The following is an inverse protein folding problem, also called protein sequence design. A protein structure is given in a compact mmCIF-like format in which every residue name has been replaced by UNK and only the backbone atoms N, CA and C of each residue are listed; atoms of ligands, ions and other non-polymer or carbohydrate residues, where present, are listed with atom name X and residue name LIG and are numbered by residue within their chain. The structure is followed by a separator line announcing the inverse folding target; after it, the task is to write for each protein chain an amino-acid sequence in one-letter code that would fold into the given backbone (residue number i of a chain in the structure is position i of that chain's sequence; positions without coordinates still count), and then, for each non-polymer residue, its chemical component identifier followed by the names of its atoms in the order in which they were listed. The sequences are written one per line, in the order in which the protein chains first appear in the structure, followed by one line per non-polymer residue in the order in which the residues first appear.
data_IF_273197233575
#
_entry.id   IF_273197233575
#
_cell.length_a   1.000
_cell.length_b   1.000
_cell.length_c   1.000
_cell.angle_alpha   90.00
_cell.angle_beta   90.00
_cell.angle_gamma   90.00
#
_symmetry.space_group_name_H-M   'P 1'
#
loop_
_entity.id
_entity.type
_entity.pdbx_description
1 polymer ?
#
# COMPACT_ATOMS: atom_id res chain seq x y z
N UNK A 1 26.26 11.50 21.55
CA UNK A 1 26.94 11.33 20.07
C UNK A 1 26.78 9.66 20.33
N UNK A 2 25.56 8.91 19.92
CA UNK A 2 25.56 7.20 20.30
C UNK A 2 26.21 6.91 18.91
N UNK A 3 27.47 6.22 18.73
CA UNK A 3 27.67 5.35 17.92
C UNK A 3 26.80 4.41 17.23
N UNK A 4 26.15 4.76 15.93
CA UNK A 4 25.71 4.16 14.84
C UNK A 4 26.80 2.54 14.59
N UNK A 5 26.27 1.37 15.52
CA UNK A 5 26.99 0.01 14.90
C UNK A 5 26.30 -0.29 13.70
N UNK A 6 27.47 -0.06 12.70
CA UNK A 6 26.78 -0.12 11.46
C UNK A 6 26.82 -2.00 11.34
N UNK A 7 26.23 -2.60 10.87
CA UNK A 7 25.81 -3.75 10.78
C UNK A 7 26.73 -4.00 9.66
N UNK A 8 26.98 -5.35 9.74
CA UNK A 8 27.81 -5.95 8.66
C UNK A 8 26.74 -6.08 7.34
N UNK A 9 27.60 -5.36 6.43
CA UNK A 9 25.91 -5.50 5.12
C UNK A 9 26.04 -7.04 4.61
N UNK A 10 25.04 -7.46 4.30
CA UNK A 10 24.38 -9.19 3.98
C UNK A 10 25.56 -9.80 2.82
N UNK A 11 25.92 -11.10 3.06
CA UNK A 11 26.30 -11.50 2.38
C UNK A 11 26.05 -12.05 0.91
N UNK A 12 26.69 -12.60 -0.04
CA UNK A 12 25.96 -13.25 -1.06
C UNK A 12 24.80 -13.54 -1.44
N UNK A 13 25.13 -15.22 -0.06
CA UNK A 13 23.49 -15.99 0.07
C UNK A 13 22.46 -15.11 0.74
N UNK A 14 22.70 -13.92 1.84
CA UNK A 14 21.11 -13.41 2.34
C UNK A 14 20.74 -11.86 0.92
N UNK A 15 20.80 -11.60 -0.03
CA UNK A 15 20.81 -10.86 -1.30
C UNK A 15 20.41 -12.22 -1.51
N UNK A 16 20.58 -13.44 -2.16
CA UNK A 16 19.91 -13.93 -3.13
C UNK A 16 18.37 -14.49 -2.26
N UNK A 17 18.23 -14.85 -0.90
CA UNK A 17 17.20 -14.87 -0.42
C UNK A 17 16.40 -13.82 -0.23
N UNK A 18 16.65 -12.94 0.14
CA UNK A 18 15.60 -11.57 -0.14
C UNK A 18 15.08 -11.27 -1.55
N UNK A 19 15.99 -11.86 -2.92
CA UNK A 19 15.37 -11.57 -4.28
C UNK A 19 14.74 -12.62 -4.00
N UNK A 20 14.94 -13.91 -3.61
CA UNK A 20 13.52 -15.01 -3.84
C UNK A 20 12.38 -14.53 -2.92
N UNK A 21 12.55 -13.45 -2.06
CA UNK A 21 11.19 -13.48 -1.43
C UNK A 21 10.85 -12.84 -1.94
N UNK A 22 10.98 -11.06 -2.56
CA UNK A 22 10.39 -10.05 -3.28
C UNK A 22 9.46 -11.00 -4.79
N UNK A 23 10.49 -11.60 -5.20
CA UNK A 23 10.02 -12.77 -6.68
C UNK A 23 8.87 -13.63 -6.35
N UNK A 24 8.87 -14.45 -4.53
CA UNK A 24 7.80 -14.89 -4.55
C UNK A 24 6.56 -14.06 -4.19
N UNK A 25 6.55 -12.85 -3.50
CA UNK A 25 5.62 -11.95 -3.69
C UNK A 25 5.05 -11.37 -4.64
N UNK A 26 5.98 -11.23 -5.75
CA UNK A 26 5.52 -10.57 -7.16
C UNK A 26 4.83 -11.33 -7.55
N UNK A 27 5.22 -12.97 -7.81
CA UNK A 27 4.35 -14.29 -8.16
C UNK A 27 3.51 -14.62 -7.55
N UNK A 28 2.52 -13.95 -6.32
CA UNK A 28 1.74 -14.16 -5.47
C UNK A 28 0.75 -13.30 -6.09
N UNK A 29 1.13 -11.70 -5.93
CA UNK A 29 0.34 -10.78 -6.79
C UNK A 29 -0.12 -11.17 -8.34
N UNK A 30 0.93 -11.25 -9.13
CA UNK A 30 0.57 -11.89 -10.37
C UNK A 30 -0.47 -12.92 -10.51
N UNK A 31 -0.47 -13.79 -9.64
CA UNK A 31 -1.03 -15.26 -9.49
C UNK A 31 -2.67 -14.79 -9.00
N UNK A 32 -3.23 -13.78 -8.19
CA UNK A 32 -4.12 -12.93 -7.54
C UNK A 32 -4.31 -12.39 -8.72
N UNK A 33 -3.79 -11.61 -9.53
CA UNK A 33 -4.21 -10.81 -10.78
C UNK A 33 -5.11 -11.87 -11.30
N UNK A 34 -4.32 -12.86 -12.22
CA UNK A 34 -4.75 -14.39 -13.20
C UNK A 34 -5.56 -14.77 -12.64
N UNK A 35 -5.88 -15.20 -11.43
CA UNK A 35 -7.42 -15.73 -10.58
C UNK A 35 -9.10 -14.49 -11.17
N UNK A 36 -8.14 -13.36 -11.23
CA UNK A 36 -9.40 -12.37 -11.26
C UNK A 36 -9.45 -11.54 -12.57
N UNK A 37 -8.84 -12.33 -13.94
CA UNK A 37 -8.93 -11.62 -15.03
C UNK A 37 -10.33 -11.28 -15.53
N UNK A 38 -11.08 -12.12 -15.49
CA UNK A 38 -12.37 -12.20 -15.72
C UNK A 38 -13.56 -11.40 -14.86
N UNK A 39 -13.33 -11.12 -14.11
CA UNK A 39 -13.91 -10.84 -12.87
C UNK A 39 -14.74 -9.59 -12.81
N UNK A 40 -13.76 -8.91 -13.36
CA UNK A 40 -14.93 -7.37 -13.62
C UNK A 40 -16.26 -7.13 -13.36
N UNK A 41 -17.15 -7.69 -13.82
CA UNK A 41 -18.93 -7.68 -13.89
C UNK A 41 -18.63 -7.98 -12.24
N UNK A 42 -18.50 -8.87 -11.96
CA UNK A 42 -18.64 -9.36 -10.44
C UNK A 42 -17.39 -8.15 -9.34
N UNK A 43 -16.73 -7.31 -10.21
CA UNK A 43 -15.87 -6.69 -8.91
C UNK A 43 -16.72 -5.12 -9.24
N UNK A 44 -17.32 -4.84 -10.09
CA UNK A 44 -17.98 -3.72 -10.36
C UNK A 44 -19.37 -4.24 -9.70
N UNK A 45 -20.28 -5.14 -9.45
CA UNK A 45 -21.68 -5.26 -8.63
C UNK A 45 -20.92 -5.21 -7.17
N UNK A 46 -19.69 -6.03 -6.52
CA UNK A 46 -19.41 -5.50 -5.36
C UNK A 46 -18.91 -4.11 -4.94
N UNK A 47 -18.48 -3.05 -6.08
CA UNK A 47 -18.17 -1.57 -5.98
C UNK A 47 -19.21 -1.06 -5.72
N UNK A 48 -20.65 -1.30 -6.39
CA UNK A 48 -21.98 -0.53 -5.94
C UNK A 48 -22.38 -1.02 -4.42
N UNK A 49 -22.36 -2.66 -4.23
CA UNK A 49 -22.97 -2.88 -2.89
C UNK A 49 -21.89 -2.04 -1.59
N UNK A 50 -20.75 -1.80 -2.13
CA UNK A 50 -19.64 -1.36 -0.94
C UNK A 50 -20.34 0.40 -0.76
N UNK A 51 -20.09 0.98 -1.91
CA UNK A 51 -21.01 2.36 -2.29
C UNK A 51 -21.99 2.04 -1.11
N UNK A 52 -23.23 1.65 -1.63
CA UNK A 52 -24.33 1.58 -0.86
C UNK A 52 -24.01 1.54 0.57
N UNK A 53 -23.36 0.45 1.18
CA UNK A 53 -22.76 0.15 2.66
C UNK A 53 -22.78 1.84 3.12
N UNK A 54 -21.64 2.44 2.15
CA UNK A 54 -20.94 3.58 2.50
C UNK A 54 -22.01 5.55 3.23
N UNK A 55 -22.79 5.10 1.72
CA UNK A 55 -23.66 5.91 1.94
C UNK A 55 -24.53 5.92 3.16
N UNK A 56 -24.80 4.55 3.58
CA UNK A 56 -25.79 4.25 4.86
C UNK A 56 -24.60 4.87 6.03
N UNK A 57 -23.88 4.73 5.80
CA UNK A 57 -22.71 4.93 7.28
C UNK A 57 -22.08 6.21 6.71
N UNK A 58 -22.46 6.90 5.73
CA UNK A 58 -22.17 8.85 5.64
C UNK A 58 -20.81 8.76 5.17
N UNK A 59 -20.40 7.74 4.75
CA UNK A 59 -18.72 7.62 4.32
C UNK A 59 -18.56 7.48 3.03
N UNK A 60 -19.57 8.30 2.01
CA UNK A 60 -19.21 8.23 0.59
C UNK A 60 -18.48 9.59 -0.16
N UNK A 61 -17.29 9.69 0.76
CA UNK A 61 -16.43 11.88 0.71
C UNK A 61 -15.27 11.05 -0.44
N UNK A 62 -15.67 10.03 -1.58
CA UNK A 62 -14.52 9.88 -2.90
C UNK A 62 -15.29 10.99 -3.75
N UNK A 63 -16.22 11.28 -4.02
CA UNK A 63 -16.65 12.28 -4.90
C UNK A 63 -16.49 13.96 -4.32
N UNK A 64 -16.21 13.91 -2.97
CA UNK A 64 -15.99 15.26 -2.64
C UNK A 64 -14.49 15.44 -2.70
N UNK A 65 -13.45 14.47 -2.83
CA UNK A 65 -12.12 14.24 -2.96
C UNK A 65 -12.15 14.76 -4.38
N UNK A 66 -12.88 14.09 -5.51
CA UNK A 66 -12.28 14.37 -6.97
C UNK A 66 -12.58 15.87 -7.35
N UNK A 67 -13.68 16.79 -6.83
CA UNK A 67 -14.48 17.72 -6.99
C UNK A 67 -13.29 18.87 -6.33
N UNK A 68 -12.70 18.51 -5.73
CA UNK A 68 -11.34 19.28 -5.43
C UNK A 68 -10.24 18.99 -6.10
N UNK A 69 -9.85 18.01 -6.51
CA UNK A 69 -8.59 17.90 -7.76
C UNK A 69 -9.60 18.29 -9.06
N UNK A 70 -10.61 18.40 -9.81
CA UNK A 70 -11.47 18.42 -10.74
C UNK A 70 -11.60 20.61 -10.84
N UNK A 71 -11.85 20.81 -9.66
CA UNK A 71 -11.34 22.49 -9.27
C UNK A 71 -10.54 23.13 -9.54
N UNK A 72 -9.23 22.33 -9.17
CA UNK A 72 -7.92 23.00 -9.15
C UNK A 72 -7.21 21.78 -10.34
N UNK A 73 -6.91 22.08 -11.40
CA UNK A 73 -6.11 21.10 -12.21
C UNK A 73 -4.86 20.86 -11.97
N UNK A 74 -4.05 21.30 -11.06
CA UNK A 74 -2.89 21.10 -10.74
C UNK A 74 -2.43 20.36 -9.49
N UNK A 75 -3.70 20.58 -8.71
CA UNK A 75 -4.02 19.52 -7.84
C UNK A 75 -3.84 18.21 -8.43
N UNK A 76 -5.07 17.34 -9.21
CA UNK A 76 -5.05 16.69 -10.02
C UNK A 76 -3.39 15.60 -10.58
N UNK A 77 -2.78 16.76 -11.07
CA UNK A 77 -1.64 16.47 -11.48
C UNK A 77 -0.44 15.76 -10.63
N UNK A 78 -0.47 16.44 -9.57
CA UNK A 78 0.35 16.49 -7.92
C UNK A 78 -0.40 15.39 -7.07
N UNK A 79 -1.49 15.13 -7.43
CA UNK A 79 -2.04 13.55 -6.67
C UNK A 79 -1.95 12.33 -7.36
N UNK A 80 -1.72 12.61 -8.84
CA UNK A 80 -1.27 11.49 -9.87
C UNK A 80 0.37 11.19 -9.19
N UNK A 81 0.98 12.32 -9.34
CA UNK A 81 2.27 12.17 -9.23
C UNK A 81 2.86 11.79 -7.80
N UNK A 82 2.06 12.37 -7.16
CA UNK A 82 2.09 11.18 -5.37
C UNK A 82 1.52 9.84 -5.11
N UNK A 83 0.48 9.53 -6.17
CA UNK A 83 0.23 8.09 -6.16
C UNK A 83 1.33 7.15 -6.47
N UNK A 84 1.88 7.23 -7.74
CA UNK A 84 3.05 6.83 -8.02
C UNK A 84 4.00 6.62 -7.64
N UNK A 85 4.51 8.16 -7.01
CA UNK A 85 5.90 8.36 -6.40
C UNK A 85 5.78 8.23 -4.52
N UNK A 86 4.93 8.25 -4.21
CA UNK A 86 4.50 8.64 -3.08
C UNK A 86 4.18 6.66 -1.90
N UNK A 87 4.22 6.19 -2.85
CA UNK A 87 4.26 4.37 -2.09
C UNK A 87 5.21 3.57 -2.37
N UNK A 88 4.99 3.08 -3.98
CA UNK A 88 5.76 1.71 -4.07
C UNK A 88 7.48 2.13 -4.17
N UNK A 89 7.81 3.54 -4.42
CA UNK A 89 9.32 4.04 -4.28
C UNK A 89 9.69 3.60 -3.11
N UNK A 90 8.51 4.64 -2.14
CA UNK A 90 8.84 4.98 -0.77
C UNK A 90 9.09 3.77 0.13
N UNK A 91 8.10 2.60 -0.11
CA UNK A 91 8.36 1.39 0.48
C UNK A 91 9.73 0.51 0.43
N UNK A 92 9.94 0.84 -0.97
CA UNK A 92 11.25 0.20 -1.85
C UNK A 92 12.13 0.73 -0.94
N UNK A 93 12.59 2.21 -0.99
CA UNK A 93 13.48 2.90 -0.67
C UNK A 93 13.57 2.63 1.14
N UNK A 94 12.38 2.46 1.58
CA UNK A 94 12.28 2.15 3.23
C UNK A 94 13.13 1.12 3.29
N UNK A 95 12.97 -0.24 2.36
CA UNK A 95 13.46 -1.74 2.53
C UNK A 95 15.14 -0.90 2.55
N UNK A 96 15.29 -0.62 1.40
CA UNK A 96 16.94 -0.43 0.89
C UNK A 96 17.91 0.00 2.17
N UNK A 97 17.42 1.77 2.38
CA UNK A 97 17.95 2.08 3.74
C UNK A 97 18.03 1.02 4.73
N UNK A 98 16.79 0.45 5.25
CA UNK A 98 16.84 -0.52 6.26
C UNK A 98 17.72 -1.83 6.25
N UNK A 99 17.81 -2.35 4.90
CA UNK A 99 18.94 -3.61 4.37
C UNK A 99 19.99 -2.95 4.85
N UNK A 100 20.45 -1.88 4.41
CA UNK A 100 21.67 -1.34 4.53
C UNK A 100 22.47 -0.71 5.70
N UNK A 101 21.38 -0.43 6.20
CA UNK A 101 21.78 0.27 7.90
C UNK A 101 21.70 -0.30 9.02
N UNK A 102 20.05 -0.91 9.08
CA UNK A 102 18.91 -1.01 10.37
C UNK A 102 18.70 -2.96 10.08
N UNK A 103 20.02 -3.48 10.17
CA UNK A 103 19.17 -4.84 9.30
C UNK A 103 17.38 -5.86 10.38
N UNK A 104 17.65 -4.92 11.51
CA UNK A 104 16.70 -5.71 12.31
C UNK A 104 15.19 -5.06 12.06
N UNK A 105 15.89 -3.87 11.77
CA UNK A 105 13.98 -3.25 11.54
C UNK A 105 13.79 -3.26 10.29
N UNK A 106 14.68 -3.97 8.68
CA UNK A 106 14.72 -4.64 8.16
C UNK A 106 13.60 -5.59 8.09
N UNK A 107 14.35 -6.72 8.98
CA UNK A 107 13.13 -7.92 8.97
C UNK A 107 12.31 -7.45 9.56
N UNK A 108 11.52 -6.61 10.06
CA UNK A 108 10.33 -6.19 10.95
C UNK A 108 9.95 -5.80 9.64
N UNK A 109 10.24 -4.93 8.94
CA UNK A 109 9.43 -4.34 8.08
C UNK A 109 9.07 -5.16 6.87
N UNK A 110 9.85 -5.88 6.37
CA UNK A 110 9.59 -7.15 5.47
C UNK A 110 8.86 -8.00 5.79
N UNK A 111 9.37 -8.35 7.25
CA UNK A 111 7.47 -9.34 7.83
C UNK A 111 6.33 -9.10 8.00
N UNK A 112 6.37 -7.84 8.13
CA UNK A 112 5.06 -7.25 8.11
C UNK A 112 4.62 -7.01 7.04
N UNK A 113 5.55 -6.08 5.72
CA UNK A 113 4.90 -6.58 4.93
C UNK A 113 4.25 -7.76 3.76
N UNK A 114 5.11 -8.65 4.18
CA UNK A 114 4.75 -10.10 3.76
C UNK A 114 3.69 -10.69 4.49
N UNK A 115 3.56 -10.64 6.05
CA UNK A 115 2.29 -11.02 6.32
C UNK A 115 0.91 -10.02 6.26
N UNK A 116 0.93 -9.07 6.02
CA UNK A 116 -0.24 -8.05 5.70
C UNK A 116 -0.76 -8.93 3.92
N UNK A 117 0.59 -9.07 3.30
CA UNK A 117 0.63 -9.86 1.98
C UNK A 117 -0.38 -10.70 1.86
N UNK A 118 0.57 -11.55 2.69
CA UNK A 118 -0.76 -13.14 2.87
C UNK A 118 -2.17 -12.93 3.41
N UNK A 119 -2.48 -11.99 4.01
CA UNK A 119 -3.65 -11.72 4.47
C UNK A 119 -4.60 -11.22 3.18
N UNK A 120 -4.04 -9.89 2.74
CA UNK A 120 -4.57 -8.70 1.78
C UNK A 120 -4.84 -9.62 0.49
N UNK A 121 -3.80 -10.30 -0.04
CA UNK A 121 -4.28 -10.65 -1.02
C UNK A 121 -5.50 -12.07 -1.41
N UNK A 122 -5.53 -13.31 -0.54
CA UNK A 122 -6.80 -13.32 -0.71
C UNK A 122 -8.34 -12.84 -0.74
N UNK A 123 -8.04 -11.66 -0.16
CA UNK A 123 -9.18 -10.86 -0.18
C UNK A 123 -9.20 -10.28 -1.39
N UNK A 124 -8.58 -10.09 -2.29
CA UNK A 124 -8.66 -9.51 -4.07
C UNK A 124 -9.31 -10.94 -4.21
N UNK A 125 -8.57 -12.23 -3.94
CA UNK A 125 -9.54 -12.87 -4.87
C UNK A 125 -11.04 -13.54 -4.53
N UNK A 126 -10.69 -13.42 -3.11
CA UNK A 126 -12.43 -13.73 -2.76
C UNK A 126 -13.27 -12.56 -2.83
N UNK A 127 -12.91 -11.68 -2.95
CA UNK A 127 -13.80 -9.93 -3.04
C UNK A 127 -13.14 -9.13 -4.03
N UNK A 128 -13.19 -9.59 -5.24
CA UNK A 128 -12.35 -8.56 -6.24
C UNK A 128 -13.53 -7.15 -6.22
N UNK A 129 -12.71 -6.64 -6.17
CA UNK A 129 -13.51 -4.71 -5.57
C UNK A 129 -12.85 -3.91 -6.98
N UNK A 130 -13.81 -3.33 -7.97
CA UNK A 130 -13.82 -2.39 -9.09
C UNK A 130 -13.36 -1.11 -7.96
N UNK A 131 -11.93 -0.55 -8.38
CA UNK A 131 -11.99 1.01 -7.74
C UNK A 131 -13.03 2.08 -8.48
N UNK A 132 -13.24 3.24 -8.03
CA UNK A 132 -13.79 4.31 -8.21
C UNK A 132 -13.99 4.36 -9.89
N UNK A 133 -13.09 4.50 -10.16
CA UNK A 133 -12.43 4.88 -11.75
C UNK A 133 -13.22 3.87 -12.97
N UNK A 134 -13.22 2.85 -12.66
CA UNK A 134 -13.73 1.28 -13.31
C UNK A 134 -14.81 1.31 -12.76
N UNK A 135 -16.21 1.89 -12.34
CA UNK A 135 -17.50 1.83 -12.00
C UNK A 135 -18.06 2.85 -13.29
N UNK A 136 -19.44 2.52 -13.41
CA UNK A 136 -20.29 3.81 -13.99
C UNK A 136 -20.75 4.65 -12.98
N UNK A 137 -20.31 4.92 -12.45
CA UNK A 137 -20.72 6.31 -10.91
C UNK A 137 -20.36 6.95 -11.29
N UNK A 138 -20.03 7.55 -12.57
CA UNK A 138 -18.96 8.65 -12.63
C UNK A 138 -17.94 9.42 -11.72
N UNK A 139 -17.25 8.30 -11.94
CA UNK A 139 -15.95 9.26 -11.37
C UNK A 139 -14.95 9.07 -12.41
N UNK A 140 -14.24 9.80 -12.09
CA UNK A 140 -12.61 10.22 -13.38
C UNK A 140 -11.70 9.46 -12.89
N UNK A 141 -10.36 9.20 -13.78
CA UNK A 141 -9.37 8.23 -13.48
C UNK A 141 -8.39 9.68 -13.98
N UNK A 142 -7.91 10.06 -12.65
CA UNK A 142 -7.07 11.61 -13.34
C UNK A 142 -5.74 10.70 -13.17
N UNK A 143 -5.59 9.74 -13.17
CA UNK A 143 -3.58 8.95 -13.24
C UNK A 143 -3.72 9.15 -14.38
N UNK A 144 -4.90 7.91 -15.37
CA UNK A 144 -4.68 8.09 -17.16
C UNK A 144 -3.98 9.08 -18.17
N UNK A 145 -5.01 10.36 -17.60
CA UNK A 145 -4.40 11.81 -18.56
C UNK A 145 -2.67 12.08 -18.10
N UNK A 146 -2.26 11.65 -16.89
CA UNK A 146 -0.37 11.66 -16.71
C UNK A 146 0.19 10.97 -17.83
N UNK A 147 1.53 11.54 -17.82
CA UNK A 147 2.49 10.87 -18.09
C UNK A 147 3.06 9.75 -17.55
N UNK A 148 2.25 9.82 -15.89
CA UNK A 148 2.89 8.78 -15.54
C UNK A 148 2.35 7.28 -15.61
N UNK A 149 1.26 7.16 -15.95
CA UNK A 149 -0.15 6.13 -15.96
C UNK A 149 0.64 4.44 -16.41
N UNK A 150 1.73 5.03 -17.27
CA UNK A 150 2.54 3.58 -17.49
C UNK A 150 3.33 2.92 -16.39
N UNK A 151 3.73 3.90 -15.59
CA UNK A 151 4.47 3.85 -14.73
C UNK A 151 3.39 3.27 -13.08
N UNK A 152 2.85 4.21 -12.68
CA UNK A 152 1.47 3.41 -12.04
C UNK A 152 1.07 2.68 -12.31
N UNK A 153 0.78 1.87 -13.07
CA UNK A 153 -0.23 0.58 -14.03
C UNK A 153 0.61 0.10 -14.64
N UNK A 154 1.81 -0.75 -14.50
CA UNK A 154 2.20 -1.35 -15.58
C UNK A 154 1.50 -2.02 -16.10
N UNK A 155 1.03 -1.96 -17.37
CA UNK A 155 0.18 -3.33 -18.68
C UNK A 155 0.90 -5.15 -17.83
N UNK A 156 -0.37 -5.53 -17.80
CA UNK A 156 -0.39 -7.06 -17.18
C UNK A 156 0.80 -7.68 -16.16
N UNK A 157 0.54 -6.36 -15.00
CA UNK A 157 1.22 -6.58 -13.88
C UNK A 157 0.45 -5.94 -12.58
N UNK A 158 0.32 -4.75 -12.62
CA UNK A 158 -0.97 -4.30 -11.46
C UNK A 158 -2.31 -5.07 -11.78
N UNK A 159 -2.97 -5.07 -11.08
CA UNK A 159 -4.23 -5.85 -10.89
C UNK A 159 -5.06 -4.70 -10.65
N UNK A 160 -5.78 -4.00 -11.51
CA UNK A 160 -7.18 -3.14 -11.55
C UNK A 160 -8.27 -3.11 -10.67
N UNK A 161 -8.38 -4.29 -10.18
CA UNK A 161 -10.08 -4.57 -9.86
C UNK A 161 -9.60 -5.25 -8.35
N UNK A 162 -8.27 -5.18 -7.51
CA UNK A 162 -7.63 -5.30 -5.93
C UNK A 162 -8.24 -4.02 -5.11
N UNK A 163 -9.11 -3.38 -5.10
CA UNK A 163 -8.84 -1.87 -4.35
C UNK A 163 -9.22 -2.03 -2.70
N UNK A 164 -10.02 -3.19 -2.28
CA UNK A 164 -9.77 -3.49 -1.31
C UNK A 164 -9.05 -4.86 -1.13
N UNK A 165 -8.03 -4.75 0.35
CA UNK A 165 -7.47 -3.72 1.04
C UNK A 165 -6.90 -2.71 0.33
N UNK A 166 -6.61 -1.69 0.63
CA UNK A 166 -5.75 -0.55 0.20
C UNK A 166 -4.05 -0.64 0.17
N UNK A 167 -3.63 -1.57 0.07
CA UNK A 167 -2.13 -1.66 0.15
C UNK A 167 -1.30 -0.38 -0.09
N UNK A 168 -1.73 0.48 -0.35
CA UNK A 168 -1.20 2.08 -0.90
C UNK A 168 -1.00 2.95 0.86
N UNK A 169 -2.24 2.59 1.80
CA UNK A 169 -2.58 3.36 2.81
C UNK A 169 -1.60 1.99 4.09
N UNK A 170 -2.26 1.14 3.87
CA UNK A 170 -1.39 -0.18 4.71
C UNK A 170 -0.31 -0.29 5.00
N UNK A 171 0.67 -0.62 3.71
CA UNK A 171 1.71 -0.83 3.79
C UNK A 171 2.62 0.77 4.34
N UNK A 172 2.10 1.72 3.94
CA UNK A 172 2.35 3.44 4.32
C UNK A 172 2.83 3.40 5.47
N UNK A 173 1.80 2.82 6.38
CA UNK A 173 0.46 2.75 7.45
C UNK A 173 2.27 1.69 8.81
N UNK A 174 2.83 0.73 7.58
CA UNK A 174 3.26 0.13 8.04
C UNK A 174 5.17 0.88 8.53
N UNK A 175 5.11 1.01 7.12
CA UNK A 175 7.06 2.03 6.89
C UNK A 175 6.67 2.52 7.86
N UNK A 176 5.72 4.32 8.40
CA UNK A 176 5.78 4.89 9.20
C UNK A 176 5.69 4.40 10.84
N UNK A 177 5.37 3.12 10.97
CA UNK A 177 5.51 2.78 12.26
C UNK A 177 6.98 2.48 12.76
N UNK A 178 7.64 1.64 11.68
CA UNK A 178 9.02 1.40 11.52
C UNK A 178 10.03 2.15 11.66
N UNK A 179 9.71 3.26 10.27
CA UNK A 179 10.58 4.59 10.80
C UNK A 179 10.46 5.38 11.84
N UNK A 180 9.21 5.60 12.24
CA UNK A 180 8.81 6.65 13.67
C UNK A 180 10.07 5.89 15.07
N UNK A 181 9.89 4.14 15.26
CA UNK A 181 10.72 4.04 16.43
C UNK A 181 12.45 4.16 16.14
N UNK A 182 12.73 4.33 14.19
CA UNK A 182 14.14 4.57 14.42
C UNK A 182 14.42 6.30 14.81
N UNK A 183 13.57 6.95 14.82
CA UNK A 183 13.92 8.51 14.99
C UNK A 183 13.41 9.26 16.02
N UNK A 184 13.72 10.34 16.70
CA UNK A 184 13.48 11.16 17.70
C UNK A 184 13.10 12.23 16.63
N UNK A 185 13.61 12.63 15.80
CA UNK A 185 13.37 14.09 14.71
C UNK A 185 11.90 14.40 15.19
N UNK A 186 11.66 15.19 15.46
CA UNK A 186 9.96 15.97 14.85
C UNK A 186 9.59 15.99 13.69
N UNK A 187 10.29 16.05 13.03
CA UNK A 187 10.03 16.04 11.25
C UNK A 187 9.96 14.77 10.64
N UNK A 188 10.74 13.85 10.93
CA UNK A 188 10.24 12.39 11.22
C UNK A 188 8.96 11.85 10.95
N UNK A 189 8.76 12.16 12.47
CA UNK A 189 7.45 11.81 13.38
C UNK A 189 6.10 12.72 12.54
N UNK A 190 6.76 13.95 12.31
CA UNK A 190 5.36 14.22 10.91
C UNK A 190 4.94 13.90 10.06
N UNK A 191 6.09 13.49 8.84
CA UNK A 191 6.63 12.65 7.82
C UNK A 191 5.62 11.65 8.13
N UNK A 192 5.67 10.98 9.14
CA UNK A 192 5.38 9.31 9.51
C UNK A 192 4.05 9.60 9.55
N UNK A 193 3.69 10.77 9.97
CA UNK A 193 1.65 10.87 10.33
C UNK A 193 1.00 11.42 8.93
N UNK A 194 1.31 12.54 8.52
CA UNK A 194 0.78 12.84 7.34
C UNK A 194 1.07 12.11 5.71
N UNK A 195 2.36 11.54 5.41
CA UNK A 195 2.59 10.93 4.76
C UNK A 195 1.11 10.01 4.38
N UNK A 196 1.24 8.75 5.37
CA UNK A 196 0.31 7.90 5.12
C UNK A 196 -1.24 8.50 5.11
N UNK A 197 -1.52 10.07 5.93
CA UNK A 197 -2.75 10.68 5.94
C UNK A 197 -3.24 11.42 4.13
N UNK A 198 -1.92 11.77 3.77
CA UNK A 198 -1.99 12.36 2.36
C UNK A 198 -2.08 11.02 1.32
N UNK A 199 -2.17 10.12 1.62
CA UNK A 199 -2.11 9.18 0.40
C UNK A 199 -3.56 8.52 0.73
N UNK A 200 -4.03 8.64 1.79
CA UNK A 200 -5.47 8.63 2.07
C UNK A 200 -6.47 9.18 1.26
N UNK A 201 -6.09 10.53 1.59
CA UNK A 201 -7.12 11.24 0.18
C UNK A 201 -6.76 11.42 -1.24
N UNK A 202 -5.40 11.03 -1.38
CA UNK A 202 -4.65 10.93 -3.24
C UNK A 202 -5.54 9.47 -3.31
N UNK A 203 -5.35 8.67 -2.85
CA UNK A 203 -6.02 7.59 -3.30
C UNK A 203 -7.61 7.44 -3.60
N UNK A 204 -8.28 8.51 -2.74
CA UNK A 204 -9.46 8.63 -3.14
C UNK A 204 -9.55 9.89 -4.44
N UNK A 205 -9.31 10.84 -4.12
CA UNK A 205 -9.04 11.75 -5.58
C UNK A 205 -8.42 11.21 -6.76
N UNK A 206 -7.88 10.29 -6.59
CA UNK A 206 -7.79 9.58 -7.99
C UNK A 206 -8.84 8.68 -8.49
N UNK A 207 -9.64 9.07 -7.83
CA UNK A 207 -10.24 7.49 -8.02
C UNK A 207 -9.71 5.77 -8.07
N UNK A 208 -8.72 5.71 -6.98
CA UNK A 208 -8.34 4.47 -7.10
C UNK A 208 -8.53 3.49 -5.89
N UNK A 209 -9.18 3.97 -4.86
CA UNK A 209 -10.10 3.50 -3.61
C UNK A 209 -11.39 3.78 -2.83
N UNK A 210 -12.26 2.76 -2.51
CA UNK A 210 -12.89 3.42 -1.55
C UNK A 210 -12.74 3.99 -0.42
N UNK A 211 -13.43 4.66 0.77
CA UNK A 211 -13.48 5.36 2.18
C UNK A 211 -13.11 3.76 2.74
N UNK A 212 -13.76 2.63 2.64
CA UNK A 212 -14.11 1.39 3.28
C UNK A 212 -12.28 0.61 2.96
N UNK A 213 -12.18 0.95 1.81
CA UNK A 213 -10.87 0.48 1.76
C UNK A 213 -9.51 0.72 2.56
N UNK A 214 -9.36 2.47 2.86
CA UNK A 214 -8.67 2.59 3.79
C UNK A 214 -8.18 1.93 5.45
N UNK A 215 -9.60 1.40 6.00
CA UNK A 215 -9.57 1.20 7.23
C UNK A 215 -8.94 -0.14 7.06
N UNK A 216 -9.44 -1.00 5.89
CA UNK A 216 -9.13 -2.48 5.75
C UNK A 216 -7.72 -2.22 5.23
N UNK A 217 -7.16 -1.56 4.63
CA UNK A 217 -5.79 -1.44 4.64
C UNK A 217 -5.18 -1.30 5.95
N UNK A 218 -5.46 -0.20 6.66
CA UNK A 218 -4.52 -0.29 7.86
C UNK A 218 -5.19 -1.17 8.66
N UNK A 219 -6.05 -1.91 8.93
CA UNK A 219 -5.86 -3.53 9.65
C UNK A 219 -4.99 -4.40 9.17
N UNK A 220 -4.93 -4.96 7.92
CA UNK A 220 -3.78 -5.64 6.92
C UNK A 220 -2.48 -5.09 7.52
N UNK A 221 -2.35 -4.06 7.49
CA UNK A 221 -1.00 -3.18 7.91
C UNK A 221 -0.65 -3.72 9.45
N UNK A 222 -1.64 -3.23 10.40
CA UNK A 222 -1.50 -3.33 11.68
C UNK A 222 -1.54 -5.23 12.17
N UNK A 223 -2.36 -6.00 11.35
CA UNK A 223 -1.86 -7.21 11.15
C UNK A 223 -0.39 -8.08 11.06
N UNK A 224 -0.14 -7.77 9.98
CA UNK A 224 1.35 -7.78 9.05
C UNK A 224 2.68 -7.15 10.90
N UNK A 225 2.17 -6.63 11.40
CA UNK A 225 2.99 -5.74 12.29
C UNK A 225 3.03 -6.46 13.41
N UNK A 226 1.85 -6.69 13.79
CA UNK A 226 1.57 -7.95 14.99
C UNK A 226 2.10 -9.12 14.74
N UNK A 227 2.26 -9.80 13.43
CA UNK A 227 2.94 -10.94 13.33
C UNK A 227 4.06 -10.45 13.13
N UNK A 228 5.23 -9.67 12.54
CA UNK A 228 6.62 -9.51 12.53
C UNK A 228 6.84 -9.13 13.75
N UNK A 229 6.06 -8.96 14.88
CA UNK A 229 6.41 -8.63 16.26
C UNK A 229 6.46 -10.23 17.11
N UNK A 230 5.51 -11.17 17.11
CA UNK A 230 5.74 -12.69 17.11
C UNK A 230 6.74 -12.95 16.68
N UNK A 231 7.11 -13.14 15.52
CA UNK A 231 8.20 -13.49 14.96
C UNK A 231 9.14 -13.20 16.06
N UNK A 232 9.92 -11.92 16.46
CA UNK A 232 10.81 -11.50 16.82
C UNK A 232 10.96 -11.51 18.44
N UNK A 233 10.04 -12.02 18.67
CA UNK A 233 9.57 -12.29 20.45
C UNK A 233 9.90 -13.74 20.36
N UNK A 234 9.63 -14.61 19.51
CA UNK A 234 10.05 -15.85 19.28
C UNK A 234 11.48 -16.32 19.42
N UNK A 235 11.97 -15.56 18.11
CA UNK A 235 13.38 -15.88 18.14
C UNK A 235 14.16 -15.64 19.35
N UNK A 236 13.74 -13.95 19.61
CA UNK A 236 14.84 -13.65 21.29
C UNK A 236 14.35 -14.65 22.66
N UNK A 237 13.51 -15.44 22.44
CA UNK A 237 13.28 -16.68 23.38
C UNK A 237 14.02 -18.31 22.76
N UNK A 238 14.84 -17.95 22.11
CA UNK A 238 15.18 -19.50 21.03
C UNK A 238 16.97 -18.94 21.63
N UNK A 239 17.47 -17.91 21.81
CA UNK A 239 19.10 -17.45 22.14
C UNK A 239 19.14 -17.07 23.65
#
# INVERSE_FOLDING_TARGET
MTSLAVGRAPGLPGVAVEAGIVLGALLANLLARWLTLDQLDVAVANAHSLLALQERLGLDWEHAAQDAVEAVPWLGTVASWFYVWGYLPVVAGALVVLFLHHPRDYARLRNALLAGGIVGLPVYVLYPLAPPRLTDLGYTDTVAPTLVEGAARPVGIANEIAAMPSFHVGYLVVVSVVVWRLSTAWWVRLWCVLHPLVMCWVVLATGNHWVLDLPAGVLVGVVGLGVAGLIEARAARST
#
